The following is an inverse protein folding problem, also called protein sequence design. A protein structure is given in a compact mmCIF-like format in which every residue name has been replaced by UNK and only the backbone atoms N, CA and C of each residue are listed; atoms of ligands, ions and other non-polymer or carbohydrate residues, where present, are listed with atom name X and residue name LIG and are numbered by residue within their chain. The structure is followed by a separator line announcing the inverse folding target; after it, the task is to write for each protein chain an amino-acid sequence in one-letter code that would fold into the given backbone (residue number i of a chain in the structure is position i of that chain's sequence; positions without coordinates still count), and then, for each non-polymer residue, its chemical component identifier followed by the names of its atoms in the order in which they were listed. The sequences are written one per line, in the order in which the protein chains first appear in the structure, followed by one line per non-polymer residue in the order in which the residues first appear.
data_IF_642362644912
#
_entry.id   IF_642362644912
#
_cell.length_a   1.000
_cell.length_b   1.000
_cell.length_c   1.000
_cell.angle_alpha   90.00
_cell.angle_beta   90.00
_cell.angle_gamma   90.00
#
_symmetry.space_group_name_H-M   'P 1'
#
loop_
_entity.id
_entity.type
_entity.pdbx_description
1 polymer ?
#
# COMPACT_ATOMS: atom_id res chain seq x y z
N UNK A 1 -37.23 76.03 11.42
CA UNK A 1 -38.71 75.96 10.78
C UNK A 1 -38.63 75.63 9.08
N UNK A 2 -37.78 74.65 8.91
CA UNK A 2 -38.72 73.73 7.44
C UNK A 2 -38.86 72.08 7.75
N UNK A 3 -40.03 72.16 7.19
CA UNK A 3 -41.04 70.83 6.96
C UNK A 3 -40.15 69.64 6.49
N UNK A 4 -40.57 68.14 7.02
CA UNK A 4 -40.83 66.76 6.09
C UNK A 4 -40.31 66.46 4.75
N UNK A 5 -40.24 65.65 4.44
CA UNK A 5 -40.16 64.79 3.52
C UNK A 5 -39.53 63.40 4.35
N UNK A 6 -40.41 62.51 4.67
CA UNK A 6 -40.72 61.05 4.93
C UNK A 6 -39.94 60.04 3.61
N UNK A 7 -39.16 59.39 3.43
CA UNK A 7 -38.86 57.95 2.72
C UNK A 7 -38.90 56.98 3.86
N UNK A 8 -39.55 56.26 3.90
CA UNK A 8 -39.30 54.51 4.54
C UNK A 8 -38.53 53.73 3.55
N UNK A 9 -37.23 53.08 3.67
CA UNK A 9 -36.94 52.18 2.94
C UNK A 9 -36.61 51.21 3.89
N UNK A 10 -37.73 50.46 3.93
CA UNK A 10 -38.25 49.16 3.95
C UNK A 10 -36.96 47.80 3.68
N UNK A 11 -36.16 47.72 4.69
CA UNK A 11 -35.45 46.72 4.19
C UNK A 11 -35.70 45.50 4.68
N UNK A 12 -36.29 44.03 4.19
CA UNK A 12 -36.44 43.15 4.29
C UNK A 12 -35.41 42.42 4.00
N UNK A 13 -34.50 41.88 5.50
CA UNK A 13 -33.16 40.86 5.37
C UNK A 13 -34.10 39.73 5.68
N UNK A 14 -34.16 38.83 4.65
CA UNK A 14 -34.29 37.55 4.45
C UNK A 14 -33.12 36.53 4.94
N UNK A 15 -33.24 36.25 6.05
CA UNK A 15 -32.49 35.54 6.53
C UNK A 15 -32.76 34.22 6.01
N UNK A 16 -31.45 33.73 5.32
CA UNK A 16 -30.65 32.36 4.15
C UNK A 16 -30.62 31.65 5.36
N UNK A 17 -31.42 30.41 5.96
CA UNK A 17 -31.43 29.70 6.64
C UNK A 17 -30.75 28.68 5.72
N UNK A 18 -29.09 28.50 5.50
CA UNK A 18 -28.20 27.40 4.94
C UNK A 18 -29.10 26.00 5.73
N UNK A 19 -29.73 25.33 4.45
CA UNK A 19 -30.06 24.47 4.92
C UNK A 19 -28.58 23.17 5.47
N UNK A 20 -28.62 22.53 6.67
CA UNK A 20 -27.31 21.57 6.89
C UNK A 20 -27.99 20.10 6.20
N UNK A 21 -27.22 20.19 4.87
CA UNK A 21 -27.52 19.44 4.01
C UNK A 21 -26.15 18.80 3.44
N UNK A 22 -25.29 18.36 3.65
CA UNK A 22 -24.04 17.45 4.08
C UNK A 22 -23.30 16.82 5.15
N UNK A 23 -23.58 16.44 5.71
CA UNK A 23 -22.37 15.78 7.17
C UNK A 23 -23.26 14.30 6.63
N UNK A 24 -24.09 14.03 6.64
CA UNK A 24 -24.31 12.42 6.27
C UNK A 24 -23.45 11.89 5.82
N UNK A 25 -23.44 12.05 4.39
CA UNK A 25 -22.69 11.88 3.44
C UNK A 25 -21.35 11.56 3.44
N UNK A 26 -20.65 12.25 4.07
CA UNK A 26 -19.20 12.28 4.18
C UNK A 26 -18.91 11.01 5.64
N UNK A 27 -20.11 10.81 6.47
CA UNK A 27 -19.82 10.06 7.76
C UNK A 27 -19.88 8.65 6.91
N UNK A 28 -20.88 8.32 6.39
CA UNK A 28 -21.01 7.23 5.07
C UNK A 28 -19.59 6.64 4.68
N UNK A 29 -19.14 7.84 4.03
CA UNK A 29 -17.63 7.48 3.08
C UNK A 29 -17.02 6.96 4.02
N UNK A 30 -16.38 7.64 5.50
CA UNK A 30 -15.56 6.74 6.12
C UNK A 30 -15.57 5.77 6.69
N UNK A 31 -17.30 5.21 6.80
CA UNK A 31 -17.27 4.05 7.82
C UNK A 31 -16.73 2.92 6.93
N UNK A 32 -16.67 3.25 5.53
CA UNK A 32 -16.07 1.67 4.68
C UNK A 32 -14.35 1.24 5.11
N UNK A 33 -13.78 2.69 5.72
CA UNK A 33 -12.41 2.61 5.44
C UNK A 33 -11.63 2.64 6.77
N UNK A 34 -12.18 1.87 7.50
CA UNK A 34 -12.11 1.59 9.24
C UNK A 34 -10.41 0.78 9.29
N UNK A 35 -9.86 0.32 8.07
CA UNK A 35 -8.64 -0.44 8.09
C UNK A 35 -7.45 0.22 7.05
N UNK A 36 -8.20 1.86 6.69
CA UNK A 36 -7.47 2.48 6.10
C UNK A 36 -7.15 2.26 4.40
N UNK A 37 -8.00 0.85 4.53
CA UNK A 37 -8.22 0.15 2.73
C UNK A 37 -8.52 1.42 1.87
N UNK A 38 -7.84 2.42 1.74
CA UNK A 38 -8.62 3.67 0.48
C UNK A 38 -7.77 3.16 -0.88
N UNK A 39 -8.84 3.01 -1.52
CA UNK A 39 -8.78 3.28 -2.86
C UNK A 39 -8.04 3.99 -3.84
N UNK A 40 -7.62 5.26 -3.14
CA UNK A 40 -6.89 6.39 -4.06
C UNK A 40 -5.54 6.29 -3.32
N UNK A 41 -4.63 5.49 -2.27
CA UNK A 41 -3.98 5.42 -1.38
C UNK A 41 -2.42 5.75 -2.15
N UNK A 42 -2.41 5.51 -3.66
CA UNK A 42 -1.19 5.43 -4.10
C UNK A 42 -1.24 6.95 -4.99
N UNK A 43 -2.50 7.32 -5.40
CA UNK A 43 -2.73 8.19 -5.98
C UNK A 43 -2.22 9.84 -5.33
N UNK A 44 -3.38 9.18 -3.81
CA UNK A 44 -2.71 10.49 -3.11
C UNK A 44 -1.87 10.31 -2.46
N UNK A 45 -0.26 9.70 -2.01
CA UNK A 45 0.89 9.64 -1.52
C UNK A 45 1.34 10.01 -2.57
N UNK A 46 1.46 9.76 -4.26
CA UNK A 46 2.33 10.71 -5.10
C UNK A 46 2.22 12.07 -5.37
N UNK A 47 3.30 12.53 -5.09
CA UNK A 47 3.19 14.25 -5.71
C UNK A 47 3.42 14.24 -6.80
N UNK A 48 1.89 15.18 -7.32
CA UNK A 48 1.79 15.53 -9.15
C UNK A 48 2.98 15.92 -9.37
N UNK A 49 4.07 16.63 -9.25
CA UNK A 49 5.00 17.21 -9.30
C UNK A 49 6.27 16.20 -8.95
N UNK A 50 6.57 14.88 -8.98
CA UNK A 50 7.74 13.96 -9.13
C UNK A 50 7.38 13.25 -10.31
N UNK A 51 8.62 13.33 -10.81
CA UNK A 51 9.10 12.30 -12.05
C UNK A 51 9.25 10.98 -11.62
N UNK A 52 8.97 10.77 -10.49
CA UNK A 52 9.41 9.38 -10.33
C UNK A 52 8.05 8.35 -10.69
N UNK A 53 8.23 7.21 -11.62
CA UNK A 53 7.42 6.85 -12.18
C UNK A 53 7.34 5.05 -10.99
N UNK A 54 8.11 5.32 -10.16
CA UNK A 54 7.77 4.27 -9.35
C UNK A 54 7.63 4.82 -8.24
N UNK A 55 7.14 3.99 -6.67
CA UNK A 55 7.08 4.51 -5.42
C UNK A 55 8.81 4.74 -4.85
N UNK A 56 8.71 5.89 -4.29
CA UNK A 56 10.32 6.27 -3.94
C UNK A 56 10.88 5.41 -2.81
N UNK A 57 10.20 4.49 -2.07
CA UNK A 57 10.54 3.47 -1.26
C UNK A 57 10.88 2.64 -2.19
N UNK A 58 10.79 1.88 -3.03
CA UNK A 58 11.48 0.71 -4.03
C UNK A 58 12.85 1.25 -4.31
N UNK A 59 13.18 2.72 -4.55
CA UNK A 59 14.53 2.94 -4.91
C UNK A 59 15.61 3.00 -3.82
N UNK A 60 14.69 2.99 -2.42
CA UNK A 60 15.83 3.26 -1.05
C UNK A 60 16.24 1.38 -0.60
N UNK A 61 15.30 0.32 -1.28
CA UNK A 61 15.98 -1.01 -1.21
C UNK A 61 16.65 -1.92 -1.64
N UNK A 62 17.68 -2.51 -1.11
CA UNK A 62 18.50 -3.03 -1.71
C UNK A 62 18.00 -4.13 -2.56
N UNK A 63 18.03 -4.19 -3.94
CA UNK A 63 17.66 -5.18 -4.92
C UNK A 63 18.01 -6.46 -4.32
N UNK A 64 19.34 -6.91 -3.52
CA UNK A 64 19.20 -8.23 -3.08
C UNK A 64 18.51 -8.97 -2.29
N UNK A 65 17.69 -7.53 -1.93
CA UNK A 65 16.15 -8.41 -0.58
C UNK A 65 15.17 -8.96 -1.26
N UNK A 66 14.98 -8.81 -2.76
CA UNK A 66 13.97 -9.79 -3.25
C UNK A 66 14.36 -10.34 -4.24
N UNK A 67 15.85 -10.67 -4.99
CA UNK A 67 15.94 -11.32 -6.07
C UNK A 67 16.40 -12.63 -6.00
N UNK A 68 15.63 -13.42 -6.27
CA UNK A 68 14.81 -15.09 -6.33
C UNK A 68 14.23 -15.38 -4.78
N UNK A 69 14.02 -14.30 -4.38
CA UNK A 69 13.59 -14.41 -2.98
C UNK A 69 11.78 -14.69 -2.23
N UNK A 70 11.67 -15.38 -1.46
CA UNK A 70 10.25 -15.63 -1.63
C UNK A 70 9.70 -14.15 -0.26
N UNK A 71 8.69 -13.31 -0.65
CA UNK A 71 8.38 -12.26 -0.32
C UNK A 71 6.72 -12.36 0.23
N UNK A 72 6.81 -11.51 1.47
CA UNK A 72 5.34 -11.14 1.74
C UNK A 72 5.15 -9.64 2.05
N UNK A 73 4.08 -9.09 1.04
CA UNK A 73 3.39 -7.89 1.52
C UNK A 73 2.82 -7.71 1.98
N UNK A 74 2.27 -6.93 3.40
CA UNK A 74 1.09 -7.06 4.29
C UNK A 74 0.62 -5.82 4.85
N UNK A 75 -0.96 -5.78 4.09
CA UNK A 75 -1.09 -4.52 3.55
C UNK A 75 -1.09 -3.98 2.07
N UNK A 76 -1.16 -4.82 0.92
CA UNK A 76 -0.67 -4.64 0.01
C UNK A 76 -1.28 -3.47 -0.63
N UNK A 77 -2.87 -3.02 -0.48
CA UNK A 77 -3.74 -2.57 -1.53
C UNK A 77 -3.74 -2.58 -2.75
N UNK A 78 -4.33 -2.20 -3.28
CA UNK A 78 -4.38 -2.14 -4.66
C UNK A 78 -2.86 -2.76 -5.57
N UNK A 79 -1.95 -3.24 -4.81
CA UNK A 79 -0.70 -4.10 -5.57
C UNK A 79 0.54 -3.28 -6.22
N UNK A 80 0.30 -2.12 -6.04
CA UNK A 80 0.95 -0.82 -6.11
C UNK A 80 3.07 -1.09 -6.12
N UNK A 81 2.97 -1.07 -4.63
CA UNK A 81 4.58 -1.79 -4.42
C UNK A 81 4.46 -3.03 -4.78
N UNK A 82 3.66 -3.84 -4.28
CA UNK A 82 3.66 -5.90 -4.79
C UNK A 82 4.33 -5.84 -6.14
N UNK A 83 3.45 -5.42 -7.20
CA UNK A 83 3.53 -5.44 -8.74
C UNK A 83 4.86 -5.03 -9.03
N UNK A 84 5.14 -3.73 -8.58
CA UNK A 84 6.66 -2.97 -9.01
C UNK A 84 8.03 -3.74 -8.59
N UNK A 85 7.80 -4.29 -7.41
CA UNK A 85 8.54 -5.51 -6.92
C UNK A 85 8.80 -6.68 -7.67
N UNK A 86 7.68 -7.56 -7.68
CA UNK A 86 7.45 -8.28 -8.44
C UNK A 86 8.12 -8.29 -9.97
N UNK A 87 8.08 -6.95 -10.64
CA UNK A 87 8.26 -6.64 -11.88
C UNK A 87 10.02 -6.34 -12.37
N UNK A 88 10.16 -5.51 -11.32
CA UNK A 88 11.44 -4.83 -11.32
C UNK A 88 12.74 -5.37 -10.46
N UNK A 89 12.22 -6.61 -9.92
CA UNK A 89 13.21 -7.10 -8.50
C UNK A 89 13.45 -8.62 -8.89
N UNK A 90 12.54 -9.22 -9.35
CA UNK A 90 12.78 -10.62 -9.74
C UNK A 90 12.76 -11.58 -8.86
N UNK A 91 11.92 -11.52 -7.74
CA UNK A 91 11.49 -12.34 -6.63
C UNK A 91 11.63 -13.49 -7.38
N UNK A 92 11.40 -15.06 -6.46
CA UNK A 92 10.99 -16.38 -7.06
C UNK A 92 9.53 -16.05 -6.78
N UNK A 93 8.71 -15.42 -5.61
CA UNK A 93 7.93 -14.92 -5.65
C UNK A 93 7.10 -14.19 -4.58
N UNK A 94 6.18 -12.89 -4.90
CA UNK A 94 5.44 -12.24 -4.08
C UNK A 94 4.69 -12.65 -3.52
N UNK A 95 4.02 -12.41 -2.21
CA UNK A 95 2.39 -12.36 -2.07
C UNK A 95 2.32 -10.71 -1.23
N UNK A 96 0.86 -10.67 -1.92
CA UNK A 96 0.29 -9.37 -1.43
C UNK A 96 -0.72 -9.93 -1.04
N UNK A 97 -0.90 -9.63 0.74
CA UNK A 97 -2.30 -9.58 1.52
C UNK A 97 -2.85 -8.12 1.99
N UNK A 98 -3.69 -7.98 2.27
CA UNK A 98 -4.66 -7.32 2.10
C UNK A 98 -5.72 -7.74 2.34
N UNK A 99 -6.23 -7.37 3.65
CA UNK A 99 -8.43 -7.38 4.27
C UNK A 99 -9.14 -7.22 3.68
N UNK A 100 -8.97 -6.16 2.27
CA UNK A 100 -10.21 -5.56 1.17
C UNK A 100 -10.00 -6.42 0.11
N UNK A 101 -11.12 -7.44 0.12
CA UNK A 101 -11.32 -8.17 -1.55
C UNK A 101 -11.48 -7.10 -2.09
N UNK A 102 -12.23 -6.07 -2.32
CA UNK A 102 -11.85 -5.06 -3.52
C UNK A 102 -11.10 -4.29 -3.83
N UNK A 103 -10.36 -4.69 -3.06
CA UNK A 103 -8.58 -4.13 -3.37
C UNK A 103 -7.85 -4.78 -4.14
N UNK A 104 -7.68 -6.32 -3.36
CA UNK A 104 -7.29 -7.28 -4.22
C UNK A 104 -7.85 -7.63 -5.56
N UNK A 105 -9.30 -7.84 -5.70
CA UNK A 105 -9.56 -7.59 -7.30
C UNK A 105 -9.03 -6.35 -8.17
N UNK A 106 -8.34 -5.59 -7.60
CA UNK A 106 -7.94 -4.19 -8.56
C UNK A 106 -6.73 -4.50 -8.52
N UNK A 107 -5.80 -5.09 -7.61
CA UNK A 107 -4.38 -5.42 -7.31
C UNK A 107 -4.36 -6.65 -8.69
N UNK A 108 -5.38 -7.26 -8.87
CA UNK A 108 -5.40 -8.53 -9.63
C UNK A 108 -5.27 -8.03 -11.05
N UNK A 109 -6.59 -6.86 -11.59
CA UNK A 109 -6.76 -6.12 -12.43
C UNK A 109 -5.19 -5.29 -12.69
N UNK A 110 -4.85 -5.14 -11.56
CA UNK A 110 -3.41 -4.17 -12.10
C UNK A 110 -2.11 -5.12 -12.90
N UNK A 111 -2.00 -6.15 -12.10
CA UNK A 111 -1.18 -7.00 -12.69
C UNK A 111 -1.22 -7.51 -14.13
N UNK A 112 -2.85 -8.11 -14.48
CA UNK A 112 -3.15 -8.09 -15.98
C UNK A 112 -2.89 -6.69 -16.73
N UNK A 113 -3.19 -5.47 -16.08
CA UNK A 113 -2.44 -4.19 -16.92
C UNK A 113 -1.14 -4.08 -17.10
N UNK A 114 -0.91 -4.47 -15.81
CA UNK A 114 1.09 -4.29 -16.28
C UNK A 114 1.47 -5.11 -17.35
N UNK A 115 0.95 -6.11 -17.14
CA UNK A 115 1.28 -7.51 -17.82
C UNK A 115 1.31 -6.82 -19.62
N UNK A 116 -0.25 -6.44 -19.85
CA UNK A 116 -0.31 -5.98 -21.09
C UNK A 116 0.41 -4.94 -21.76
N UNK A 117 0.75 -3.99 -20.75
CA UNK A 117 1.35 -2.67 -21.10
C UNK A 117 3.01 -3.06 -21.26
N UNK A 118 3.66 -4.42 -20.95
CA UNK A 118 4.92 -4.76 -20.97
C UNK A 118 4.99 -4.62 -22.32
N UNK A 119 6.03 -4.73 -23.24
CA UNK A 119 7.03 -4.96 -24.37
C UNK A 119 7.91 -5.44 -23.89
N UNK A 120 7.87 -6.74 -25.06
CA UNK A 120 9.18 -7.68 -24.58
C UNK A 120 10.47 -6.91 -25.15
N UNK A 121 10.25 -5.90 -25.98
CA UNK A 121 11.63 -5.96 -26.87
C UNK A 121 12.08 -4.21 -26.04
N UNK A 122 12.32 -3.99 -25.00
CA UNK A 122 12.92 -2.87 -23.82
C UNK A 122 14.08 -2.63 -23.45
N UNK A 123 14.32 -4.24 -23.77
CA UNK A 123 16.11 -4.38 -23.44
C UNK A 123 16.95 -5.05 -24.14
N UNK A 124 16.64 -5.44 -25.36
CA UNK A 124 17.53 -5.74 -26.69
C UNK A 124 17.51 -4.53 -27.36
N UNK A 125 18.20 -3.79 -28.02
CA UNK A 125 18.59 -2.95 -28.85
C UNK A 125 19.15 -3.56 -30.19
N UNK A 126 18.28 -4.69 -30.40
CA UNK A 126 18.69 -5.81 -31.59
C UNK A 126 17.35 -5.46 -32.71
N UNK A 127 17.75 -4.74 -33.64
CA UNK A 127 17.05 -4.80 -35.04
C UNK A 127 15.73 -4.45 -35.17
N UNK A 128 15.53 -3.67 -35.55
CA UNK A 128 13.89 -3.55 -35.94
C UNK A 128 13.72 -4.50 -37.55
N UNK A 129 13.50 -5.47 -37.73
CA UNK A 129 12.67 -5.92 -38.61
C UNK A 129 11.17 -5.02 -38.77
N UNK A 130 11.17 -4.31 -40.12
CA UNK A 130 10.09 -3.63 -40.50
C UNK A 130 8.49 -4.46 -40.31
N UNK A 131 9.24 -5.99 -40.56
CA UNK A 131 8.13 -6.96 -40.61
C UNK A 131 8.52 -8.04 -39.59
N UNK A 132 7.75 -7.63 -38.71
CA UNK A 132 7.70 -9.18 -37.33
C UNK A 132 6.44 -10.02 -37.30
N UNK A 133 6.38 -10.65 -38.58
CA UNK A 133 5.32 -11.38 -38.53
C UNK A 133 5.48 -12.86 -37.23
N UNK A 134 6.64 -12.79 -36.22
CA UNK A 134 6.21 -13.25 -35.28
C UNK A 134 5.44 -12.89 -34.21
N UNK A 135 3.84 -12.57 -34.39
CA UNK A 135 3.23 -12.26 -33.68
C UNK A 135 3.90 -12.41 -32.03
N UNK A 136 4.61 -11.56 -31.99
CA UNK A 136 5.06 -11.48 -30.01
C UNK A 136 3.52 -11.08 -29.54
N UNK A 137 2.89 -11.39 -29.24
CA UNK A 137 1.61 -11.77 -28.94
C UNK A 137 1.35 -11.00 -27.42
N UNK A 138 2.06 -10.73 -26.41
CA UNK A 138 2.29 -10.54 -25.52
C UNK A 138 2.40 -8.82 -25.07
N UNK A 139 1.74 -7.67 -26.02
CA UNK A 139 1.80 -6.10 -25.94
C UNK A 139 0.81 -5.79 -26.24
N UNK A 140 -0.10 -5.71 -25.18
CA UNK A 140 -1.51 -4.42 -25.75
C UNK A 140 -1.08 -3.06 -25.22
N UNK A 141 -1.23 -1.86 -26.27
CA UNK A 141 -1.22 -0.46 -25.78
C UNK A 141 -2.11 -0.34 -25.16
N UNK A 142 -2.20 0.89 -24.19
CA UNK A 142 -2.88 1.29 -23.08
C UNK A 142 -4.47 1.48 -24.14
N UNK A 143 -4.78 1.94 -25.26
CA UNK A 143 -5.88 2.64 -25.87
C UNK A 143 -6.65 0.79 -26.10
N UNK A 144 -5.42 -0.31 -26.45
CA UNK A 144 -6.39 -1.79 -26.66
C UNK A 144 -6.72 -2.42 -25.42
N UNK A 145 -5.83 -2.04 -24.11
CA UNK A 145 -6.88 -2.42 -22.82
C UNK A 145 -8.13 -2.18 -22.27
N UNK A 146 -8.55 -1.07 -23.26
CA UNK A 146 -9.70 -0.32 -23.08
C UNK A 146 -10.94 -1.20 -23.89
N UNK A 147 -10.49 -1.16 -25.41
CA UNK A 147 -11.19 -1.86 -26.31
C UNK A 147 -11.58 -3.49 -26.19
N UNK A 148 -10.11 -4.04 -25.76
CA UNK A 148 -10.71 -5.64 -25.82
C UNK A 148 -9.96 -6.20 -24.67
N UNK A 149 -9.78 -5.37 -23.72
CA UNK A 149 -9.92 -6.24 -22.13
C UNK A 149 -8.26 -6.16 -21.96
N UNK A 150 -7.91 -7.10 -21.09
CA UNK A 150 -6.80 -7.56 -20.64
C UNK A 150 -5.69 -9.05 -21.79
N UNK A 151 -4.62 -8.92 -21.94
CA UNK A 151 -3.98 -9.69 -22.38
C UNK A 151 -4.19 -11.06 -21.62
N UNK A 152 -4.54 -12.44 -21.72
CA UNK A 152 -4.81 -13.35 -21.32
C UNK A 152 -3.44 -13.84 -20.58
N UNK A 153 -3.43 -13.90 -19.01
CA UNK A 153 -2.30 -14.43 -18.48
C UNK A 153 -2.25 -16.23 -18.68
N UNK A 154 -2.99 -16.50 -19.38
CA UNK A 154 -3.01 -18.41 -19.37
C UNK A 154 -1.63 -18.76 -20.12
N UNK A 155 -1.26 -19.83 -19.16
CA UNK A 155 0.22 -20.58 -19.93
C UNK A 155 -0.34 -20.80 -19.99
N UNK A 156 -0.09 -21.59 -21.54
CA UNK A 156 0.26 -23.11 -22.24
C UNK A 156 0.90 -23.76 -21.19
N UNK A 157 0.33 -25.30 -21.14
CA UNK A 157 0.57 -26.54 -20.15
C UNK A 157 1.96 -26.63 -19.86
N UNK A 158 3.28 -26.42 -21.17
CA UNK A 158 4.37 -26.92 -21.93
C UNK A 158 5.23 -25.41 -20.91
N UNK A 159 5.07 -24.34 -20.54
CA UNK A 159 5.27 -22.95 -20.93
C UNK A 159 6.36 -23.36 -19.19
N UNK A 160 7.75 -22.91 -19.81
CA UNK A 160 8.12 -23.05 -18.79
C UNK A 160 9.30 -22.28 -17.43
N UNK A 161 8.99 -20.99 -18.10
CA UNK A 161 9.32 -19.66 -17.19
C UNK A 161 8.12 -18.97 -16.13
N UNK A 162 7.75 -19.98 -15.27
CA UNK A 162 6.97 -19.51 -13.99
C UNK A 162 7.54 -18.84 -13.02
N UNK A 163 8.89 -18.38 -13.34
CA UNK A 163 9.35 -17.75 -12.12
C UNK A 163 9.54 -16.06 -12.63
N UNK A 164 9.41 -15.89 -13.69
CA UNK A 164 8.98 -14.18 -13.42
C UNK A 164 7.97 -13.74 -14.06
N UNK A 165 7.55 -12.54 -14.10
CA UNK A 165 6.66 -11.40 -13.70
C UNK A 165 5.72 -11.57 -15.29
N UNK A 166 4.09 -12.06 -15.26
CA UNK A 166 3.42 -11.91 -14.19
C UNK A 166 3.10 -13.23 -13.22
N UNK A 167 4.08 -14.21 -13.33
CA UNK A 167 3.64 -15.35 -12.33
C UNK A 167 3.98 -15.39 -11.27
N UNK A 168 5.10 -14.36 -11.11
CA UNK A 168 5.45 -14.24 -9.47
C UNK A 168 5.57 -13.96 -8.79
N UNK A 169 4.11 -13.24 -8.40
CA UNK A 169 2.77 -12.52 -7.95
C UNK A 169 1.73 -13.09 -7.97
N UNK A 170 1.31 -13.29 -6.37
CA UNK A 170 -0.01 -13.16 -6.30
C UNK A 170 -0.33 -12.77 -5.07
N UNK A 171 -2.27 -12.59 -4.91
CA UNK A 171 -2.80 -11.65 -3.98
C UNK A 171 -3.64 -12.46 -3.33
N UNK A 172 -4.33 -12.01 -1.91
CA UNK A 172 -4.81 -12.62 -1.17
C UNK A 172 -5.51 -11.69 -0.32
N UNK A 173 -6.98 -12.26 -0.12
CA UNK A 173 -7.70 -11.16 0.96
C UNK A 173 -7.68 -11.95 2.07
N UNK A 174 -7.65 -11.44 3.49
CA UNK A 174 -7.19 -12.14 4.58
C UNK A 174 -6.98 -10.76 5.45
N UNK A 175 -7.63 -11.29 6.58
CA UNK A 175 -7.04 -10.58 8.22
C UNK A 175 -5.41 -11.18 8.16
N UNK A 176 -4.51 -10.26 7.91
CA UNK A 176 -3.20 -11.22 8.42
C UNK A 176 -3.64 -11.62 9.82
N UNK A 177 -3.79 -10.73 10.38
CA UNK A 177 -3.42 -10.91 12.14
C UNK A 177 -4.21 -11.96 12.95
N UNK A 178 -5.33 -12.97 11.73
CA UNK A 178 -5.71 -14.01 12.19
C UNK A 178 -5.48 -15.17 11.30
N UNK A 179 -4.62 -14.98 10.35
CA UNK A 179 -3.89 -16.29 9.31
C UNK A 179 -3.40 -16.92 10.66
N UNK A 180 -3.12 -18.48 9.63
CA UNK A 180 -1.99 -19.27 10.36
C UNK A 180 -0.81 -19.27 9.53
N UNK A 181 0.08 -19.16 10.61
CA UNK A 181 1.64 -18.90 9.76
C UNK A 181 2.17 -20.43 9.79
N UNK A 182 2.48 -20.34 8.63
CA UNK A 182 3.66 -21.66 8.03
C UNK A 182 4.89 -20.68 8.43
N UNK A 183 5.90 -21.43 8.98
CA UNK A 183 7.03 -20.86 10.35
C UNK A 183 7.98 -21.16 8.63
N UNK A 184 8.68 -20.11 8.57
CA UNK A 184 10.00 -19.93 8.46
C UNK A 184 10.14 -19.92 6.42
N UNK A 185 8.73 -19.66 6.01
CA UNK A 185 8.34 -19.42 4.81
C UNK A 185 9.07 -18.41 3.78
N UNK A 186 9.20 -17.28 4.21
CA UNK A 186 9.77 -15.91 4.21
C UNK A 186 11.16 -15.44 3.83
N UNK A 187 11.44 -14.86 2.89
CA UNK A 187 12.78 -14.37 3.10
C UNK A 187 12.80 -13.29 3.66
N UNK A 188 11.87 -12.13 3.15
CA UNK A 188 11.34 -10.64 2.90
C UNK A 188 10.11 -10.24 3.20
N UNK A 189 9.73 -9.61 4.53
CA UNK A 189 8.08 -9.35 4.83
C UNK A 189 8.47 -7.69 5.10
N UNK A 190 7.10 -7.70 4.24
CA UNK A 190 6.98 -5.68 3.71
C UNK A 190 6.00 -5.54 5.07
N UNK A 191 5.93 -4.56 5.84
CA UNK A 191 4.57 -4.00 6.45
C UNK A 191 5.13 -2.41 6.55
N UNK A 192 4.37 -1.92 5.52
CA UNK A 192 5.06 -0.49 5.08
C UNK A 192 3.29 0.25 5.51
N UNK A 193 3.42 0.68 6.30
CA UNK A 193 2.50 2.01 6.87
C UNK A 193 1.10 1.02 7.26
N UNK A 194 1.44 0.09 7.74
CA UNK A 194 0.60 -1.15 8.12
C UNK A 194 -0.01 -1.09 9.76
N UNK A 195 1.46 -0.58 10.66
CA UNK A 195 1.06 -0.96 11.99
C UNK A 195 0.04 0.12 12.66
N UNK A 196 -0.06 1.00 12.67
CA UNK A 196 -1.46 1.90 13.00
C UNK A 196 -2.49 1.26 12.82
N UNK A 197 -2.93 0.44 11.59
CA UNK A 197 -4.01 0.24 11.24
C UNK A 197 -4.64 -1.23 12.25
N UNK A 198 -2.89 -2.29 12.59
CA UNK A 198 -3.32 -2.96 13.51
C UNK A 198 -2.98 -2.98 14.53
N UNK A 199 -2.37 -1.57 15.20
CA UNK A 199 -2.91 -1.68 16.56
C UNK A 199 -4.08 -0.65 17.18
N UNK A 200 -4.93 -0.09 16.28
CA UNK A 200 -6.15 0.74 16.60
C UNK A 200 -7.26 -0.12 16.78
N UNK A 201 -7.10 -1.62 16.08
CA UNK A 201 -8.07 -2.74 16.02
C UNK A 201 -7.57 -3.58 16.96
N UNK A 202 -6.10 -3.66 17.34
CA UNK A 202 -5.78 -5.09 18.11
C UNK A 202 -5.09 -4.47 19.14
N UNK A 203 -5.15 -3.24 19.28
CA UNK A 203 -4.69 -2.65 20.84
C UNK A 203 -2.76 -2.96 20.57
N UNK A 204 -2.07 -2.52 22.02
CA UNK A 204 -0.56 -3.00 21.87
C UNK A 204 -0.05 -4.42 21.50
N UNK A 205 -1.44 -5.28 22.05
CA UNK A 205 -1.07 -6.87 22.13
C UNK A 205 -1.38 -7.04 20.98
N UNK A 206 -2.06 -6.64 20.21
CA UNK A 206 -2.42 -7.28 19.06
C UNK A 206 -0.78 -7.13 18.20
N UNK A 207 -0.76 -5.39 17.71
CA UNK A 207 0.75 -4.99 17.16
C UNK A 207 1.86 -6.19 17.52
N UNK A 208 1.99 -6.38 19.23
CA UNK A 208 3.14 -7.21 19.50
C UNK A 208 3.10 -8.34 19.11
N UNK A 209 1.88 -9.34 18.23
CA UNK A 209 1.67 -10.71 18.32
C UNK A 209 2.05 -10.27 17.07
N UNK A 210 1.58 -9.23 16.17
CA UNK A 210 1.67 -8.87 14.67
C UNK A 210 3.35 -8.87 14.35
N UNK A 211 4.44 -8.21 15.16
CA UNK A 211 5.94 -8.72 14.90
C UNK A 211 6.30 -9.93 15.56
N UNK A 212 5.44 -11.05 16.46
CA UNK A 212 5.94 -11.91 16.55
C UNK A 212 5.84 -12.85 15.24
N UNK A 213 4.76 -12.74 14.94
CA UNK A 213 4.03 -13.51 13.81
C UNK A 213 5.16 -13.42 12.72
N UNK A 214 5.30 -12.07 12.47
CA UNK A 214 6.09 -11.86 11.44
C UNK A 214 7.64 -12.96 11.36
N UNK A 215 8.53 -12.24 12.73
CA UNK A 215 9.34 -13.15 13.09
C UNK A 215 9.41 -14.40 12.69
N UNK A 216 8.19 -15.18 13.31
CA UNK A 216 7.64 -16.74 12.78
C UNK A 216 8.23 -17.32 11.74
N UNK A 217 7.23 -16.18 10.49
CA UNK A 217 6.92 -16.46 9.29
C UNK A 217 8.76 -16.26 8.01
N UNK A 218 9.17 -15.71 8.83
CA UNK A 218 10.28 -15.50 8.59
C UNK A 218 11.57 -16.50 8.59
N UNK A 219 12.34 -16.88 7.53
CA UNK A 219 13.51 -17.84 7.59
C UNK A 219 14.42 -17.30 8.58
N UNK A 220 14.99 -17.99 9.02
CA UNK A 220 16.67 -17.50 9.34
C UNK A 220 17.35 -16.35 8.67
N UNK A 221 17.90 -15.67 8.67
CA UNK A 221 18.96 -14.47 8.12
C UNK A 221 17.74 -13.87 7.59
N UNK A 222 16.17 -13.54 7.26
CA UNK A 222 15.48 -12.86 6.90
C UNK A 222 14.90 -11.65 7.23
N UNK A 223 14.11 -10.79 6.53
CA UNK A 223 14.01 -9.65 6.82
C UNK A 223 13.26 -8.57 7.25
N UNK A 224 12.66 -8.25 8.01
CA UNK A 224 11.55 -7.41 7.78
C UNK A 224 11.77 -6.23 7.48
N UNK A 225 11.14 -5.12 6.57
CA UNK A 225 11.19 -3.84 5.94
C UNK A 225 9.75 -3.07 6.60
N UNK A 226 10.27 -2.09 7.64
CA UNK A 226 8.78 -1.64 8.64
C UNK A 226 8.65 -0.16 8.10
N UNK A 227 7.73 0.63 7.62
CA UNK A 227 7.57 2.18 7.49
C UNK A 227 6.17 2.20 8.44
N UNK A 228 6.27 2.81 9.61
CA UNK A 228 5.73 2.69 10.76
C UNK A 228 4.82 4.35 10.60
N UNK A 229 3.79 4.36 11.02
CA UNK A 229 3.56 6.00 10.90
C UNK A 229 3.09 6.80 11.99
N UNK A 230 3.50 8.03 11.90
CA UNK A 230 3.66 8.67 13.22
C UNK A 230 2.27 8.65 14.06
N UNK A 231 2.49 8.44 15.25
CA UNK A 231 1.49 8.11 16.17
C UNK A 231 0.29 9.39 16.67
N UNK A 232 1.02 10.81 16.59
CA UNK A 232 0.08 11.73 16.40
C UNK A 232 -0.99 11.46 15.42
N UNK A 233 -0.52 10.58 13.85
CA UNK A 233 -2.15 10.71 13.09
C UNK A 233 -2.95 9.40 13.39
N UNK A 234 -3.04 9.12 14.66
CA UNK A 234 -3.81 7.85 15.46
C UNK A 234 -5.46 8.51 15.65
N UNK A 235 -4.95 9.43 16.52
CA UNK A 235 -6.27 9.76 17.29
C UNK A 235 -7.62 10.07 16.69
N UNK A 236 -7.27 11.05 15.33
CA UNK A 236 -8.06 10.64 14.40
C UNK A 236 -8.83 9.94 13.90
N UNK A 237 -8.41 8.92 13.49
CA UNK A 237 -8.44 7.50 13.04
C UNK A 237 -8.94 6.60 14.11
N UNK A 238 -8.67 6.51 14.74
CA UNK A 238 -9.64 5.70 16.29
C UNK A 238 -10.49 5.83 16.59
N UNK A 239 -11.16 7.51 17.04
CA UNK A 239 -12.43 8.06 17.61
C UNK A 239 -13.08 7.52 16.13
N UNK A 240 -13.23 7.60 14.62
CA UNK A 240 -13.68 7.31 13.72
C UNK A 240 -14.07 5.47 13.91
N UNK A 241 -13.39 4.90 14.38
CA UNK A 241 -13.52 3.25 14.77
C UNK A 241 -14.39 3.14 16.08
N UNK A 242 -13.86 4.05 17.13
CA UNK A 242 -14.30 3.61 18.41
C UNK A 242 -14.32 4.99 19.16
N UNK A 243 -15.38 6.00 19.46
CA UNK A 243 -15.48 7.31 19.94
C UNK A 243 -15.09 7.30 21.13
N UNK A 244 -14.87 5.95 21.59
CA UNK A 244 -14.39 6.20 23.29
C UNK A 244 -13.19 5.92 23.63
N UNK A 245 -12.48 5.60 22.15
CA UNK A 245 -10.95 5.30 22.25
C UNK A 245 -9.71 6.52 22.37
N UNK A 246 -9.05 6.85 23.43
CA UNK A 246 -7.95 7.98 23.59
C UNK A 246 -6.60 6.82 23.39
N UNK A 247 -6.22 7.19 22.55
CA UNK A 247 -4.89 6.60 21.48
C UNK A 247 -3.65 7.23 22.66
N UNK A 248 -3.90 8.28 23.19
CA UNK A 248 -2.57 8.57 24.31
C UNK A 248 -2.81 7.81 25.22
N UNK A 249 -3.79 7.89 25.71
CA UNK A 249 -4.16 6.95 27.51
C UNK A 249 -3.92 5.09 27.05
N UNK A 250 -4.36 4.98 26.03
CA UNK A 250 -4.56 3.24 25.76
C UNK A 250 -3.86 2.82 25.07
N UNK A 251 -3.11 3.48 24.42
CA UNK A 251 -1.58 2.77 23.49
C UNK A 251 -0.43 3.36 24.21
N UNK A 252 0.59 1.78 24.87
CA UNK A 252 1.39 2.56 25.20
C UNK A 252 3.09 2.11 24.80
N UNK A 253 2.41 1.08 23.81
CA UNK A 253 3.59 0.84 22.82
C UNK A 253 3.65 1.47 21.52
N UNK A 254 4.30 2.70 21.22
CA UNK A 254 4.58 3.73 20.60
C UNK A 254 5.44 3.17 19.34
N UNK A 255 5.62 3.82 18.20
CA UNK A 255 6.80 3.68 17.04
C UNK A 255 8.37 3.70 17.70
N UNK A 256 8.28 4.46 18.78
CA UNK A 256 9.84 4.57 19.56
C UNK A 256 10.27 3.23 19.57
N UNK A 257 9.04 2.92 20.72
CA UNK A 257 9.34 1.66 21.40
C UNK A 257 9.79 0.51 20.06
N UNK A 258 9.56 0.36 18.99
CA UNK A 258 9.35 -0.80 18.12
C UNK A 258 10.83 -1.34 18.28
N UNK A 259 11.65 -0.52 17.73
CA UNK A 259 13.06 -1.07 17.52
C UNK A 259 13.23 -2.23 18.82
N UNK A 260 13.40 -1.32 20.01
CA UNK A 260 14.00 -2.00 21.35
C UNK A 260 12.84 -3.87 21.48
N UNK A 261 11.79 -3.34 21.52
CA UNK A 261 10.78 -4.43 21.26
C UNK A 261 11.48 -5.78 20.24
N UNK A 262 11.45 -4.83 19.29
CA UNK A 262 11.69 -6.24 18.14
C UNK A 262 13.27 -6.84 18.36
N UNK A 263 14.78 -6.28 18.63
CA UNK A 263 15.64 -6.68 18.81
C UNK A 263 15.28 -7.47 19.99
N UNK A 264 14.79 -6.74 21.19
CA UNK A 264 15.09 -7.77 22.93
C UNK A 264 14.11 -8.32 23.13
N UNK A 265 13.13 -8.26 22.70
CA UNK A 265 11.85 -9.27 22.80
C UNK A 265 11.39 -10.31 21.80
N UNK A 266 11.62 -9.82 20.73
CA UNK A 266 10.87 -10.60 19.52
C UNK A 266 11.91 -11.29 19.35
N UNK A 267 13.79 -10.91 18.95
CA UNK A 267 14.89 -11.55 18.99
C UNK A 267 15.41 -11.54 17.19
N UNK A 268 14.95 -10.63 16.59
CA UNK A 268 15.83 -9.95 15.73
C UNK A 268 17.23 -9.47 15.94
N UNK A 269 18.51 -9.68 15.46
CA UNK A 269 19.74 -9.72 15.31
C UNK A 269 19.91 -8.17 15.51
N UNK A 270 19.65 -7.46 14.40
CA UNK A 270 20.30 -6.03 13.83
C UNK A 270 19.14 -5.33 13.34
N UNK A 271 19.29 -4.14 13.11
CA UNK A 271 18.47 -3.05 12.48
C UNK A 271 19.45 -2.55 11.70
N UNK A 272 18.75 -1.63 10.78
CA UNK A 272 19.17 -1.03 9.76
C UNK A 272 18.31 0.63 9.31
N UNK A 273 18.73 1.86 9.66
CA UNK A 273 17.70 2.94 8.92
C UNK A 273 18.38 3.12 8.02
N UNK A 274 17.11 2.84 7.27
CA UNK A 274 17.49 3.32 5.50
C UNK A 274 17.18 4.73 5.41
N UNK A 275 16.83 5.32 6.20
CA UNK A 275 15.98 6.67 6.15
C UNK A 275 14.81 7.05 5.46
N UNK A 276 14.73 8.28 5.29
CA UNK A 276 13.10 8.94 4.51
C UNK A 276 12.94 8.57 2.95
N UNK A 277 12.05 8.22 2.50
CA UNK A 277 12.01 8.05 1.14
C UNK A 277 12.20 10.18 0.35
N UNK A 278 12.70 10.18 -0.75
CA UNK A 278 13.34 11.67 -1.35
C UNK A 278 11.45 11.68 -1.79
N UNK A 279 11.22 12.76 -2.04
CA UNK A 279 10.29 13.37 -2.95
C UNK A 279 8.56 12.92 -2.67
N UNK A 280 8.83 12.34 -1.10
CA UNK A 280 7.16 12.08 -0.39
C UNK A 280 6.54 13.15 0.04
N UNK A 281 5.07 13.12 -0.88
CA UNK A 281 3.72 14.19 0.12
C UNK A 281 4.13 14.76 1.65
N UNK A 282 4.45 15.91 2.23
CA UNK A 282 3.92 16.29 3.84
C UNK A 282 2.50 14.93 4.59
N UNK A 283 3.35 14.56 5.28
CA UNK A 283 2.83 13.43 5.64
C UNK A 283 2.64 11.82 5.37
N UNK A 284 3.69 11.41 4.49
CA UNK A 284 3.70 9.86 4.07
C UNK A 284 5.42 10.19 3.89
N UNK A 285 6.39 11.02 4.07
CA UNK A 285 7.75 11.20 4.58
C UNK A 285 8.15 10.41 5.58
N UNK A 286 8.58 9.25 5.81
CA UNK A 286 8.65 8.67 6.91
C UNK A 286 10.03 7.30 6.95
N UNK A 287 10.25 7.10 8.40
CA UNK A 287 11.87 6.65 8.04
C UNK A 287 11.23 5.13 7.95
N UNK A 288 11.81 4.22 6.87
CA UNK A 288 11.85 3.16 6.84
C UNK A 288 13.13 2.25 7.26
N UNK A 289 12.68 1.33 8.18
CA UNK A 289 14.22 0.46 8.77
C UNK A 289 14.05 -0.88 8.31
N UNK A 290 15.11 -1.38 8.12
CA UNK A 290 15.27 -2.91 7.77
C UNK A 290 15.51 -3.88 9.25
N UNK A 291 14.60 -4.52 9.59
CA UNK A 291 15.51 -5.71 10.78
C UNK A 291 15.73 -6.91 10.21
N UNK A 292 16.95 -7.25 10.52
CA UNK A 292 17.72 -8.69 9.74
C UNK A 292 17.59 -9.65 11.39
N UNK A 293 17.03 -10.97 10.99
CA UNK A 293 16.28 -12.30 12.00
C UNK A 293 17.74 -12.93 11.98
#
# INVERSE_FOLDING_TARGET
MKRSNSKENNTNTISTKKARFNDNNNKQKLSEKIYGNYNAYYTSRRVPKSKCYIDPRIDMLDPELFKNKQILDIGCNTGNITIAIAKKREPAHILGVDIDESLIQKAENNVRLVYSLSNPNTDSAELESPFDLTLKSHYFPLSMTHMFGFIPMAVPPDFKETGCFPYNVSFKAADWTKEQVEGEKYDTVLALSVTKWIQIHGGDDGLKMFFKKIYECLKPGGTLVLESQEFGTYQRRAKHIDDSLNVEEDFQFRPENYTDYLINEVGFNSHHELGVPKEEGKGFARPVVLYVK
#
